data_IF_165874146208
#
_entry.id   IF_165874146208
#
_cell.length_a   1.000
_cell.length_b   1.000
_cell.length_c   1.000
_cell.angle_alpha   90.00
_cell.angle_beta   90.00
_cell.angle_gamma   90.00
#
_symmetry.space_group_name_H-M   'P 1'
#
loop_
_entity.id
_entity.type
_entity.pdbx_description
1 polymer ?
#
# COMPACT_ATOMS: atom_id res chain seq x y z
N UNK A 1 17.42 18.88 7.61
CA UNK A 1 18.14 18.96 8.63
C UNK A 1 17.17 17.72 10.43
N UNK A 2 17.66 16.70 10.76
CA UNK A 2 17.16 15.76 11.37
C UNK A 2 17.48 16.21 12.93
N UNK A 3 15.94 16.35 13.72
CA UNK A 3 16.10 17.02 15.28
C UNK A 3 16.33 15.85 16.01
N UNK A 4 16.75 16.14 17.01
CA UNK A 4 17.00 15.08 18.23
C UNK A 4 15.92 14.54 18.84
N UNK A 5 15.01 15.38 18.70
CA UNK A 5 13.40 14.74 18.94
C UNK A 5 12.76 13.76 18.44
N UNK A 6 13.22 13.59 16.90
CA UNK A 6 12.40 12.86 15.90
C UNK A 6 11.69 13.93 14.88
N UNK A 7 11.68 13.21 13.67
CA UNK A 7 11.06 14.84 12.72
C UNK A 7 12.39 15.42 12.15
N UNK A 8 11.88 16.37 11.78
CA UNK A 8 12.40 17.50 11.10
C UNK A 8 12.03 18.31 10.40
N UNK A 9 12.73 19.47 9.57
CA UNK A 9 12.24 20.48 8.78
C UNK A 9 12.37 20.27 7.16
N UNK A 10 12.20 20.46 6.15
CA UNK A 10 13.04 20.53 4.72
C UNK A 10 12.76 21.39 4.60
N UNK A 11 14.33 21.49 3.72
CA UNK A 11 14.91 22.53 3.36
C UNK A 11 14.70 22.81 1.61
N UNK A 12 14.22 23.20 1.24
CA UNK A 12 13.89 23.53 -0.26
C UNK A 12 15.57 24.33 -1.04
N UNK A 13 15.74 23.78 -1.90
CA UNK A 13 16.99 24.43 -2.89
C UNK A 13 16.32 24.56 -4.31
N UNK A 14 16.61 23.23 -5.04
CA UNK A 14 16.03 23.40 -6.38
C UNK A 14 14.91 22.10 -6.65
N UNK A 15 14.69 21.89 -5.46
CA UNK A 15 13.61 20.45 -5.87
C UNK A 15 12.25 21.02 -6.03
N UNK A 16 11.49 20.73 -6.95
CA UNK A 16 10.09 20.85 -7.45
C UNK A 16 9.34 20.29 -6.07
N UNK A 17 7.84 21.18 -6.23
CA UNK A 17 7.43 20.48 -5.29
C UNK A 17 6.34 19.03 -5.17
N UNK A 18 6.48 18.79 -6.02
CA UNK A 18 5.89 17.43 -6.24
C UNK A 18 6.54 16.82 -7.75
N UNK A 19 7.14 14.86 -7.84
CA UNK A 19 7.70 15.23 -9.17
C UNK A 19 7.59 13.49 -9.13
N UNK A 20 7.74 12.83 -10.06
CA UNK A 20 6.94 11.55 -10.73
C UNK A 20 8.52 10.70 -10.89
N UNK A 21 8.48 9.19 -10.26
CA UNK A 21 9.02 8.73 -10.77
C UNK A 21 8.75 7.05 -11.60
N UNK A 22 9.02 6.23 -12.54
CA UNK A 22 9.03 5.45 -13.03
C UNK A 22 9.10 3.82 -12.27
N UNK A 23 8.40 2.56 -12.16
CA UNK A 23 9.56 1.72 -12.02
C UNK A 23 8.86 0.44 -12.83
N UNK A 24 9.80 -0.23 -13.65
CA UNK A 24 8.99 -1.54 -14.43
C UNK A 24 9.30 -2.44 -13.64
N UNK A 25 8.21 -3.37 -13.85
CA UNK A 25 8.14 -4.88 -13.11
C UNK A 25 8.33 -5.63 -13.80
N UNK A 26 8.78 -6.47 -13.73
CA UNK A 26 9.24 -7.80 -14.80
C UNK A 26 8.00 -8.49 -15.34
N UNK A 27 6.80 -7.97 -15.32
CA UNK A 27 6.08 -8.68 -16.32
C UNK A 27 5.37 -7.46 -17.32
N UNK A 28 6.40 -6.78 -17.71
CA UNK A 28 6.20 -5.77 -19.02
C UNK A 28 5.48 -4.50 -18.69
N UNK A 29 5.30 -4.24 -17.57
CA UNK A 29 4.47 -3.25 -16.43
C UNK A 29 4.95 -2.22 -16.02
N UNK A 30 4.65 -1.03 -16.23
CA UNK A 30 5.20 0.52 -15.63
C UNK A 30 4.06 0.55 -14.66
N UNK A 31 4.82 1.35 -13.56
CA UNK A 31 4.23 1.96 -12.40
C UNK A 31 5.00 3.30 -12.40
N UNK A 32 4.07 4.14 -12.18
CA UNK A 32 4.35 5.80 -11.75
C UNK A 32 3.85 6.11 -10.61
N UNK A 33 4.54 6.76 -9.78
CA UNK A 33 4.64 6.90 -8.78
C UNK A 33 4.81 8.88 -8.65
N UNK A 34 3.23 9.34 -8.26
CA UNK A 34 4.14 11.13 -7.45
C UNK A 34 4.92 11.00 -6.10
N UNK A 35 5.76 11.83 -6.25
CA UNK A 35 6.61 12.06 -4.96
C UNK A 35 6.78 13.62 -4.51
N UNK A 36 6.55 13.54 -2.98
CA UNK A 36 6.33 15.10 -2.70
C UNK A 36 7.08 14.67 -1.34
N UNK A 37 7.84 15.82 -0.63
CA UNK A 37 8.29 16.18 0.38
C UNK A 37 7.19 15.92 1.27
N UNK A 38 7.01 15.16 2.49
CA UNK A 38 5.93 15.07 3.30
C UNK A 38 6.34 14.91 5.09
N UNK A 39 5.22 14.92 6.36
CA UNK A 39 5.61 14.83 7.44
C UNK A 39 6.98 13.80 7.70
N UNK A 40 7.67 13.95 8.51
CA UNK A 40 9.07 12.64 8.95
C UNK A 40 10.01 12.08 8.01
N UNK A 41 9.73 13.00 6.82
CA UNK A 41 11.44 13.15 5.86
C UNK A 41 10.94 11.74 4.75
N UNK A 42 9.31 11.11 4.63
CA UNK A 42 9.27 10.66 3.67
C UNK A 42 8.48 11.34 2.39
N UNK A 43 8.97 10.99 1.28
CA UNK A 43 8.63 11.44 -0.33
C UNK A 43 7.35 10.11 -0.37
N UNK A 44 6.93 9.56 -0.21
CA UNK A 44 5.86 8.99 -0.34
C UNK A 44 6.01 7.58 -0.87
N UNK A 45 7.39 7.39 -0.88
CA UNK A 45 7.66 5.83 -1.54
C UNK A 45 8.86 5.56 -0.91
N UNK A 46 8.63 4.38 -0.57
CA UNK A 46 9.48 2.68 -0.13
C UNK A 46 10.39 1.62 -1.09
N UNK A 47 11.46 2.58 -1.96
CA UNK A 47 12.12 1.95 -2.77
C UNK A 47 12.74 0.54 -2.54
N UNK A 48 12.95 0.37 -1.45
CA UNK A 48 13.49 -0.60 -0.71
C UNK A 48 12.63 -1.94 -0.96
N UNK A 49 11.32 -1.50 -1.23
CA UNK A 49 9.48 -2.68 -1.05
C UNK A 49 9.88 -3.61 -2.88
N UNK A 50 10.30 -2.64 -4.07
CA UNK A 50 10.37 -3.06 -5.44
C UNK A 50 11.05 -4.89 -5.22
N UNK A 51 11.97 -4.95 -4.52
CA UNK A 51 12.03 -6.41 -4.61
C UNK A 51 11.03 -7.53 -4.32
N UNK A 52 9.93 -6.94 -3.39
CA UNK A 52 9.13 -7.50 -3.05
C UNK A 52 7.84 -7.47 -4.10
N UNK A 53 7.50 -6.10 -5.07
CA UNK A 53 6.71 -6.10 -5.63
C UNK A 53 7.00 -7.08 -7.20
N UNK A 54 8.22 -7.00 -7.02
CA UNK A 54 8.89 -8.11 -8.21
C UNK A 54 8.21 -9.55 -8.13
N UNK A 55 8.61 -9.81 -6.78
CA UNK A 55 8.23 -11.23 -6.63
C UNK A 55 6.84 -11.81 -6.32
N UNK A 56 5.93 -10.68 -5.85
CA UNK A 56 4.71 -10.99 -6.04
C UNK A 56 3.48 -10.74 -7.29
N UNK A 57 4.33 -9.70 -7.62
CA UNK A 57 3.30 -9.38 -8.79
C UNK A 57 3.92 -10.58 -10.07
N UNK A 58 4.89 -11.24 -10.03
CA UNK A 58 4.77 -12.34 -10.99
C UNK A 58 4.28 -13.31 -10.57
N UNK A 59 4.45 -13.77 -9.27
CA UNK A 59 3.31 -15.23 -8.97
C UNK A 59 2.16 -14.92 -9.43
N UNK A 60 1.31 -13.69 -9.26
CA UNK A 60 -0.04 -13.35 -9.46
C UNK A 60 -0.28 -13.24 -10.95
N UNK A 61 0.51 -12.69 -11.53
CA UNK A 61 0.84 -12.87 -13.50
C UNK A 61 0.56 -14.13 -13.61
N UNK A 62 1.74 -15.26 -13.26
CA UNK A 62 1.72 -16.52 -14.07
C UNK A 62 0.39 -17.70 -13.02
N UNK A 63 -0.14 -16.98 -12.09
CA UNK A 63 -1.56 -17.61 -11.38
C UNK A 63 -2.72 -17.03 -12.37
N UNK A 64 -2.81 -15.96 -13.20
CA UNK A 64 -3.92 -15.40 -14.29
C UNK A 64 -3.54 -15.64 -15.42
N UNK A 65 -2.56 -16.29 -15.73
CA UNK A 65 -2.18 -16.91 -16.87
C UNK A 65 -2.99 -18.18 -16.87
N UNK A 66 -2.72 -18.85 -15.75
CA UNK A 66 -3.50 -20.14 -15.91
C UNK A 66 -4.89 -20.07 -15.59
N UNK A 67 -5.75 -19.27 -15.72
CA UNK A 67 -6.74 -18.65 -15.48
C UNK A 67 -7.27 -18.77 -13.48
N UNK A 68 -6.36 -17.98 -13.35
CA UNK A 68 -7.31 -18.43 -11.91
C UNK A 68 -7.35 -16.50 -11.67
N UNK A 69 -8.23 -16.51 -11.21
CA UNK A 69 -8.75 -15.14 -10.77
C UNK A 69 -7.82 -15.18 -8.91
N UNK A 70 -6.96 -13.53 -9.06
CA UNK A 70 -6.22 -13.58 -8.00
C UNK A 70 -6.53 -12.36 -6.82
N UNK A 71 -7.20 -12.60 -5.57
CA UNK A 71 -7.81 -11.49 -4.65
C UNK A 71 -6.74 -11.47 -3.87
N UNK A 72 -6.17 -9.73 -3.59
CA UNK A 72 -5.35 -9.43 -2.89
C UNK A 72 -5.65 -8.60 -1.79
N UNK A 73 -5.59 -8.52 -0.50
CA UNK A 73 -5.86 -7.76 0.55
C UNK A 73 -4.49 -6.91 0.97
N UNK A 74 -4.18 -5.80 0.94
CA UNK A 74 -2.93 -5.00 1.28
C UNK A 74 -3.44 -3.87 2.32
N UNK A 75 -2.91 -4.11 3.80
CA UNK A 75 -3.19 -3.47 5.05
C UNK A 75 -1.90 -2.43 5.55
N UNK A 76 -2.29 -1.68 5.72
CA UNK A 76 -1.04 -0.12 5.87
C UNK A 76 -0.52 -0.14 4.46
N UNK A 77 -1.95 0.41 3.61
CA UNK A 77 -1.16 -0.07 2.07
C UNK A 77 -0.26 1.42 1.74
N UNK A 78 -0.77 2.49 2.45
CA UNK A 78 0.03 3.92 2.42
C UNK A 78 -0.23 3.95 1.14
N UNK A 79 0.77 4.68 0.27
CA UNK A 79 0.45 5.01 -0.83
C UNK A 79 0.22 4.11 -2.00
N UNK A 80 0.14 3.47 -2.06
CA UNK A 80 -0.41 2.05 -3.05
C UNK A 80 0.86 1.42 -3.72
N UNK A 81 1.97 1.30 -3.41
CA UNK A 81 3.25 0.73 -4.21
C UNK A 81 2.96 -0.96 -4.32
N UNK A 82 2.48 -1.61 -3.57
CA UNK A 82 2.06 -2.77 -3.36
C UNK A 82 0.57 -3.60 -3.92
N UNK A 83 -0.35 -2.45 -3.82
CA UNK A 83 -1.74 -2.37 -4.48
C UNK A 83 -1.52 -2.45 -6.02
N UNK A 84 -0.78 -1.37 -6.64
CA UNK A 84 -0.34 -1.06 -7.80
C UNK A 84 0.26 -2.30 -8.57
N UNK A 85 0.95 -3.13 -7.91
CA UNK A 85 2.05 -3.78 -8.69
C UNK A 85 1.45 -5.24 -8.92
N UNK A 86 0.37 -5.40 -7.41
CA UNK A 86 -0.28 -6.53 -7.54
C UNK A 86 -1.70 -5.99 -9.07
N UNK A 87 -2.25 -5.07 -8.55
CA UNK A 87 -3.37 -4.45 -9.65
C UNK A 87 -3.06 -4.90 -11.05
N UNK A 88 -1.39 -4.36 -11.59
CA UNK A 88 -1.04 -4.21 -12.93
C UNK A 88 -0.45 -5.63 -13.36
N UNK A 89 -0.56 -6.93 -12.24
CA UNK A 89 -0.36 -8.40 -12.46
C UNK A 89 -1.87 -8.74 -12.80
N UNK A 90 -2.70 -8.06 -12.22
CA UNK A 90 -4.04 -8.72 -12.77
C UNK A 90 -5.12 -8.82 -11.73
N UNK A 91 -4.36 -9.02 -10.46
CA UNK A 91 -5.02 -9.24 -9.18
C UNK A 91 -6.49 -8.22 -8.83
N UNK A 92 -7.30 -8.39 -8.93
CA UNK A 92 -8.73 -7.54 -7.69
C UNK A 92 -8.05 -7.21 -5.93
N UNK A 93 -7.80 -5.72 -5.97
CA UNK A 93 -6.84 -5.75 -5.06
C UNK A 93 -8.09 -4.98 -3.91
N UNK A 94 -8.06 -5.38 -2.60
CA UNK A 94 -8.63 -4.58 -1.54
C UNK A 94 -7.35 -3.81 -0.87
N UNK A 95 -7.77 -2.03 -1.10
CA UNK A 95 -6.33 -1.45 -0.53
C UNK A 95 -7.14 -1.00 1.11
N UNK A 96 -6.33 -0.97 1.86
CA UNK A 96 -6.83 -0.17 3.23
C UNK A 96 -5.81 0.32 3.95
N UNK A 97 -6.10 1.78 4.35
CA UNK A 97 -5.20 2.75 4.76
C UNK A 97 -5.98 3.53 5.98
N UNK A 98 -5.50 3.88 6.95
CA UNK A 98 -6.03 4.82 7.95
C UNK A 98 -5.92 6.12 7.57
N UNK A 99 -5.61 6.50 6.71
CA UNK A 99 -5.28 7.91 6.44
C UNK A 99 -5.72 8.24 4.97
N UNK A 100 -6.43 8.97 4.94
CA UNK A 100 -7.92 9.68 4.12
C UNK A 100 -6.97 9.91 2.49
N UNK A 101 -5.70 10.66 3.21
CA UNK A 101 -4.65 11.37 2.33
C UNK A 101 -3.94 10.30 1.67
N UNK A 102 -3.11 9.24 2.05
CA UNK A 102 -2.55 8.22 1.42
C UNK A 102 -3.67 7.58 0.68
N UNK A 103 -4.32 7.02 1.04
CA UNK A 103 -5.64 6.43 0.04
C UNK A 103 -5.84 7.51 -1.04
N UNK A 104 -5.82 8.77 -0.83
CA UNK A 104 -5.92 9.66 -2.41
C UNK A 104 -4.86 9.76 -2.75
N UNK A 105 -3.41 9.44 -2.12
CA UNK A 105 -2.16 9.87 -2.82
C UNK A 105 -1.88 8.59 -4.01
N UNK A 106 -2.62 7.36 -3.47
CA UNK A 106 -2.96 6.00 -4.05
C UNK A 106 -3.27 5.98 -5.05
N UNK A 107 -4.75 6.67 -4.86
CA UNK A 107 -5.91 6.92 -6.13
C UNK A 107 -4.77 7.53 -7.50
N UNK A 108 -4.59 8.88 -7.27
CA UNK A 108 -3.61 9.63 -8.14
C UNK A 108 -1.93 8.34 -8.87
N UNK A 109 -1.55 7.83 -7.75
CA UNK A 109 -0.51 6.58 -8.11
C UNK A 109 -1.11 5.91 -9.44
N UNK A 110 -2.41 5.20 -8.84
CA UNK A 110 -2.88 4.15 -9.74
C UNK A 110 -3.29 4.76 -11.02
N UNK A 111 -4.19 6.11 -11.00
CA UNK A 111 -4.59 6.87 -12.49
C UNK A 111 -3.15 7.03 -13.42
N UNK A 112 -2.41 7.70 -12.36
CA UNK A 112 -0.95 7.94 -13.29
C UNK A 112 -0.46 6.55 -14.16
N UNK A 113 -0.30 5.75 -13.46
CA UNK A 113 -0.14 4.31 -13.44
C UNK A 113 -0.85 3.70 -15.01
N UNK A 114 -2.03 3.72 -14.96
CA UNK A 114 -2.98 3.45 -15.81
C UNK A 114 -3.99 2.00 -15.37
N UNK A 115 -3.78 2.48 -14.40
CA UNK A 115 -4.45 1.34 -13.32
C UNK A 115 -5.64 2.10 -12.72
N UNK A 116 -6.57 3.20 -13.18
CA UNK A 116 -7.59 4.00 -12.84
C UNK A 116 -8.85 3.02 -13.07
N UNK A 117 -9.05 2.12 -13.66
CA UNK A 117 -10.13 1.34 -13.98
C UNK A 117 -10.09 0.12 -13.50
N UNK A 118 -8.71 -0.26 -12.78
CA UNK A 118 -8.23 -1.64 -12.18
C UNK A 118 -9.50 -2.03 -11.38
N UNK A 119 -9.51 -3.34 -10.88
CA UNK A 119 -10.71 -3.89 -9.73
C UNK A 119 -9.72 -3.50 -8.44
N UNK A 120 -9.72 -2.12 -8.21
CA UNK A 120 -9.09 -1.51 -6.50
C UNK A 120 -10.24 -1.17 -5.27
N UNK A 121 -10.61 -1.96 -4.99
CA UNK A 121 -11.31 -1.50 -3.42
C UNK A 121 -10.63 -0.64 -2.79
N UNK A 122 -10.95 0.98 -2.56
CA UNK A 122 -9.88 1.84 -1.84
C UNK A 122 -11.26 1.64 -0.69
N UNK A 123 -10.20 1.74 0.01
CA UNK A 123 -10.79 2.10 1.99
C UNK A 123 -9.75 2.80 2.95
N UNK A 124 -10.51 3.84 3.85
CA UNK A 124 -10.07 4.67 5.01
C UNK A 124 -10.55 3.64 5.76
N UNK A 125 -10.04 3.18 6.58
CA UNK A 125 -10.56 1.98 7.40
C UNK A 125 -9.25 1.56 8.17
N UNK A 126 -9.13 0.98 9.60
CA UNK A 126 -8.66 0.24 10.60
C UNK A 126 -8.52 -0.66 9.92
N UNK A 127 -6.85 -1.11 10.03
CA UNK A 127 -6.90 -2.56 9.17
C UNK A 127 -8.04 -3.52 10.12
N UNK A 128 -7.40 -3.75 11.00
CA UNK A 128 -7.77 -5.31 12.28
C UNK A 128 -9.33 -4.71 12.41
N UNK A 129 -10.05 -3.46 12.29
CA UNK A 129 -11.32 -3.64 12.26
C UNK A 129 -12.10 -4.10 11.00
N UNK A 130 -11.15 -3.96 10.30
CA UNK A 130 -11.74 -4.25 8.21
C UNK A 130 -11.35 -5.81 8.46
N UNK A 131 -10.31 -5.91 9.21
CA UNK A 131 -10.02 -7.63 8.83
C UNK A 131 -11.58 -8.79 9.49
N UNK A 132 -11.69 -7.98 10.72
CA UNK A 132 -12.84 -8.82 11.55
C UNK A 132 -14.35 -8.56 10.97
N UNK A 133 -14.46 -7.43 10.12
CA UNK A 133 -15.46 -7.76 9.00
C UNK A 133 -16.15 -8.08 7.70
N UNK A 134 -14.35 -8.43 7.12
CA UNK A 134 -14.36 -9.33 6.00
C UNK A 134 -14.58 -10.82 6.47
N UNK A 135 -13.97 -11.28 8.02
CA UNK A 135 -14.48 -12.47 8.31
C UNK A 135 -15.64 -12.61 8.40
N UNK A 136 -16.68 -11.85 9.45
CA UNK A 136 -17.93 -11.88 9.98
C UNK A 136 -18.95 -11.91 8.54
N UNK A 137 -18.11 -11.36 7.35
CA UNK A 137 -18.95 -11.48 5.89
C UNK A 137 -18.37 -12.67 5.09
N UNK A 138 -17.90 -13.35 5.38
CA UNK A 138 -16.91 -14.83 5.10
C UNK A 138 -16.59 -14.27 3.68
N UNK A 139 -15.78 -12.99 3.07
CA UNK A 139 -15.11 -12.78 2.21
C UNK A 139 -13.73 -13.41 2.53
N UNK A 140 -13.12 -14.10 1.45
CA UNK A 140 -11.76 -14.17 1.18
C UNK A 140 -10.44 -13.91 0.36
N UNK A 141 -9.50 -14.06 0.35
CA UNK A 141 -8.03 -13.78 0.10
C UNK A 141 -7.57 -14.60 -0.37
N UNK A 142 -6.92 -14.58 -1.61
CA UNK A 142 -5.78 -15.81 -1.79
C UNK A 142 -4.54 -15.12 -1.49
N UNK A 143 -4.22 -14.00 -1.32
CA UNK A 143 -3.05 -13.39 -0.74
C UNK A 143 -3.43 -12.00 0.36
N UNK A 144 -2.48 -11.74 1.18
CA UNK A 144 -2.52 -10.44 2.32
C UNK A 144 -0.99 -10.46 2.42
N UNK A 145 -1.30 -8.87 2.09
CA UNK A 145 -0.03 -7.95 2.27
C UNK A 145 -0.03 -6.78 3.29
N UNK A 146 0.93 -7.12 4.33
CA UNK A 146 1.09 -5.77 5.11
C UNK A 146 2.48 -5.59 5.41
N UNK A 147 2.50 -4.35 5.69
CA UNK A 147 3.36 -3.67 6.12
C UNK A 147 3.39 -2.74 6.96
N UNK A 148 2.93 -3.09 8.12
CA UNK A 148 2.58 -2.20 9.49
C UNK A 148 3.64 -1.13 9.94
N UNK A 149 3.66 0.04 10.62
CA UNK A 149 4.51 0.83 11.07
C UNK A 149 4.71 0.72 12.42
N UNK A 150 5.63 0.88 13.26
CA UNK A 150 5.47 0.67 14.66
C UNK A 150 4.98 0.87 15.58
N UNK A 151 4.34 1.81 14.98
CA UNK A 151 3.03 2.70 15.68
C UNK A 151 2.24 3.41 14.69
N UNK A 152 0.96 3.64 15.08
CA UNK A 152 -0.26 4.21 14.38
C UNK A 152 -1.17 4.55 15.12
N UNK A 153 -2.32 5.56 14.08
CA UNK A 153 -3.52 5.96 14.87
C UNK A 153 -4.80 5.46 13.46
N UNK A 154 -5.70 4.60 13.85
CA UNK A 154 -6.62 4.46 12.48
C UNK A 154 -7.73 5.77 13.11
N UNK A 155 -8.50 6.21 11.63
CA UNK A 155 -9.24 7.12 11.61
C UNK A 155 -10.53 7.57 12.94
N UNK A 156 -10.41 6.73 14.02
CA UNK A 156 -11.54 6.92 14.61
C UNK A 156 -10.46 6.98 16.30
N UNK A 157 -9.46 6.80 16.19
CA UNK A 157 -8.34 7.24 17.11
C UNK A 157 -7.84 5.86 18.00
N UNK A 158 -8.21 4.87 17.07
CA UNK A 158 -7.69 3.58 17.34
C UNK A 158 -5.98 3.72 17.42
N UNK A 159 -5.31 2.58 18.09
CA UNK A 159 -3.71 2.26 18.70
C UNK A 159 -3.25 1.23 17.91
N UNK A 160 -2.62 1.48 17.37
CA UNK A 160 -1.09 0.35 16.89
C UNK A 160 -0.33 0.70 17.24
N UNK A 161 0.08 -0.21 17.56
CA UNK A 161 1.64 -0.68 18.25
C UNK A 161 2.04 -2.01 17.81
N UNK A 162 3.21 -2.34 16.92
CA UNK A 162 3.41 -2.92 16.49
C UNK A 162 3.83 -4.50 17.27
N UNK A 163 4.68 -4.07 18.40
CA UNK A 163 4.90 -5.41 19.49
C UNK A 163 3.43 -6.17 20.18
N UNK A 164 2.12 -5.13 20.08
CA UNK A 164 1.21 -5.87 21.15
C UNK A 164 0.04 -6.03 19.60
N UNK A 165 0.00 -5.84 18.75
CA UNK A 165 -0.84 -6.27 17.44
C UNK A 165 -0.51 -6.43 16.29
N UNK A 166 0.64 -6.86 16.07
CA UNK A 166 1.19 -7.88 14.72
C UNK A 166 0.67 -8.83 15.23
N UNK A 167 1.11 -9.56 15.73
CA UNK A 167 0.61 -11.21 15.78
C UNK A 167 -0.76 -11.49 15.91
N UNK A 168 -1.85 -11.01 17.09
CA UNK A 168 -2.90 -10.97 16.90
C UNK A 168 -3.39 -10.75 15.04
N UNK A 169 -3.05 -9.54 14.78
CA UNK A 169 -3.53 -9.35 13.52
C UNK A 169 -3.39 -10.43 12.23
N UNK A 170 -2.46 -10.98 12.42
CA UNK A 170 -1.46 -12.14 11.84
C UNK A 170 -2.62 -13.41 11.77
N UNK A 171 -3.09 -13.37 13.59
CA UNK A 171 -3.87 -15.06 13.75
C UNK A 171 -5.44 -14.76 12.91
N UNK A 172 -5.96 -13.46 12.99
CA UNK A 172 -6.97 -13.25 12.33
C UNK A 172 -7.28 -13.10 10.92
N UNK A 173 -6.14 -13.16 10.36
CA UNK A 173 -6.13 -12.92 8.79
C UNK A 173 -5.67 -14.85 8.25
N UNK A 174 -5.19 -15.67 9.17
CA UNK A 174 -5.12 -16.96 9.32
C UNK A 174 -6.28 -17.78 8.77
#
# INVERSE_FOLDING_TARGET
HRSKKGGGEWEFFDLPQEWTINYSLPINKELTFHLKPFSFKHTGLFPEQATNWDWFSKKIYDAQKSGRDVKVLNLFAYTGGATLAAAAAGAAVTHVDASKGMVTWAKENAVSSGLGDAPIRWLVDDCVKFVEREIRRGNHYDAIIMDPPSYGRGPKGEIWKIEESVYPLVQLCA
#
